data_IF_640994222614
#
_entry.id   IF_640994222614
#
_cell.length_a   1.000
_cell.length_b   1.000
_cell.length_c   1.000
_cell.angle_alpha   90.00
_cell.angle_beta   90.00
_cell.angle_gamma   90.00
#
_symmetry.space_group_name_H-M   'P 1'
#
loop_
_entity.id
_entity.type
_entity.pdbx_description
1 polymer ?
#
# COMPACT_ATOMS: atom_id res chain seq x y z
N UNK A 1 11.92 -16.44 2.05
CA UNK A 1 10.57 -16.74 2.46
C UNK A 1 10.45 -17.72 4.05
N UNK A 2 10.33 -17.54 4.94
CA UNK A 2 10.33 -18.26 5.82
C UNK A 2 8.92 -19.69 5.75
N UNK A 3 8.18 -19.18 5.04
CA UNK A 3 6.69 -20.06 4.88
C UNK A 3 6.76 -19.95 3.49
N UNK A 4 5.31 -19.51 2.68
CA UNK A 4 5.03 -19.42 1.72
C UNK A 4 5.58 -17.87 0.93
N UNK A 5 5.14 -17.07 -0.08
CA UNK A 5 4.89 -15.95 -0.65
C UNK A 5 3.17 -15.73 0.14
N UNK A 6 3.53 -14.48 0.77
CA UNK A 6 2.25 -13.47 1.20
C UNK A 6 1.49 -14.58 2.76
N UNK A 7 2.48 -15.85 2.83
CA UNK A 7 1.87 -15.84 4.00
C UNK A 7 1.09 -15.41 5.37
N UNK A 8 2.62 -14.32 5.30
CA UNK A 8 1.81 -13.57 6.57
C UNK A 8 1.24 -12.51 6.80
N UNK A 9 1.08 -11.01 7.11
CA UNK A 9 -0.40 -9.90 6.78
C UNK A 9 -0.62 -9.72 5.57
N UNK A 10 0.56 -9.99 4.51
CA UNK A 10 0.32 -9.78 3.26
C UNK A 10 -0.99 -10.18 2.63
N UNK A 11 -1.07 -11.64 2.87
CA UNK A 11 -2.01 -12.44 2.73
C UNK A 11 -3.14 -12.69 3.58
N UNK A 12 -3.27 -11.68 4.47
CA UNK A 12 -4.69 -11.79 5.69
C UNK A 12 -5.53 -10.40 5.22
N UNK A 13 -4.37 -8.84 4.52
CA UNK A 13 -5.17 -8.40 4.32
C UNK A 13 -6.35 -8.32 3.61
N UNK A 14 -7.54 -7.29 3.24
CA UNK A 14 -8.85 -7.13 2.63
C UNK A 14 -8.62 -6.52 1.40
N UNK A 15 -7.16 -6.17 0.77
CA UNK A 15 -6.79 -5.83 -1.12
C UNK A 15 -6.88 -4.34 -1.10
N UNK A 16 -7.73 -3.73 0.03
CA UNK A 16 -7.51 -2.17 -0.51
C UNK A 16 -6.26 -1.55 -0.75
N UNK A 17 -6.42 -0.47 -1.94
CA UNK A 17 -5.21 0.13 -2.68
C UNK A 17 -5.50 1.99 -2.06
N UNK A 18 -5.53 2.12 -0.96
CA UNK A 18 -5.84 3.20 -0.31
C UNK A 18 -4.72 4.17 -0.51
N UNK A 19 -5.02 5.39 -1.41
CA UNK A 19 -3.79 6.36 -1.74
C UNK A 19 -2.99 7.35 -0.74
N UNK A 20 -3.73 7.01 0.67
CA UNK A 20 -4.09 8.35 1.25
C UNK A 20 -3.74 7.53 2.35
N UNK A 21 -3.38 8.31 3.98
CA UNK A 21 -3.52 8.55 5.06
C UNK A 21 -4.84 8.29 6.06
N UNK A 22 -4.97 6.86 6.89
CA UNK A 22 -5.93 6.42 7.65
C UNK A 22 -5.85 7.67 9.01
N UNK A 23 -4.71 8.61 9.61
CA UNK A 23 -5.28 8.83 10.51
C UNK A 23 -4.50 10.51 10.36
N UNK A 24 -4.19 10.72 9.57
CA UNK A 24 -3.17 12.80 9.33
C UNK A 24 -3.79 13.21 7.90
N UNK A 25 -3.81 14.43 7.84
CA UNK A 25 -4.38 14.77 6.61
C UNK A 25 -2.43 15.33 6.64
N UNK A 26 -2.43 15.64 5.20
CA UNK A 26 -1.57 16.35 4.59
C UNK A 26 -0.54 17.74 4.94
N UNK A 27 -1.74 18.51 5.94
CA UNK A 27 -1.60 19.31 6.31
C UNK A 27 -0.49 19.45 7.53
N UNK A 28 -1.73 18.81 8.30
CA UNK A 28 -0.91 17.75 10.17
C UNK A 28 0.44 17.47 9.75
N UNK A 29 0.29 16.56 8.52
CA UNK A 29 1.54 15.77 8.48
C UNK A 29 3.00 16.54 8.41
N UNK A 30 2.34 17.44 7.25
CA UNK A 30 3.81 18.82 6.99
C UNK A 30 4.25 19.53 8.38
N UNK A 31 2.97 19.86 8.87
CA UNK A 31 3.36 20.30 10.67
C UNK A 31 4.30 19.42 11.54
N UNK A 32 4.09 18.28 11.56
CA UNK A 32 4.44 17.57 12.55
C UNK A 32 6.12 16.58 12.04
N UNK A 33 5.98 16.54 10.45
CA UNK A 33 7.19 16.33 9.82
C UNK A 33 8.34 17.37 9.84
N UNK A 34 7.88 18.51 9.30
CA UNK A 34 8.68 20.09 8.45
C UNK A 34 8.21 19.04 6.93
N UNK A 35 8.62 20.47 6.10
CA UNK A 35 8.21 20.26 4.76
C UNK A 35 9.19 19.54 3.84
N UNK A 36 9.89 18.81 4.35
CA UNK A 36 11.18 18.56 3.47
C UNK A 36 10.50 16.30 3.83
N UNK A 37 10.45 16.13 4.71
CA UNK A 37 10.29 14.65 5.19
C UNK A 37 8.50 14.89 5.22
N UNK A 38 7.99 15.91 5.07
CA UNK A 38 6.42 15.50 5.21
C UNK A 38 6.27 15.42 3.78
N UNK A 39 6.76 16.46 2.70
CA UNK A 39 6.11 16.42 1.51
C UNK A 39 6.59 14.86 0.88
N UNK A 40 7.81 14.48 1.07
CA UNK A 40 7.89 13.10 0.69
C UNK A 40 7.25 12.30 1.21
N UNK A 41 6.46 11.86 2.17
CA UNK A 41 5.88 10.92 3.19
C UNK A 41 4.51 10.80 2.06
N UNK A 42 4.01 11.95 1.61
CA UNK A 42 3.19 12.57 1.31
C UNK A 42 3.04 11.95 -0.47
N UNK A 43 3.92 12.46 -0.96
CA UNK A 43 4.13 12.37 -2.18
C UNK A 43 4.49 10.41 -2.76
N UNK A 44 5.38 10.16 -1.47
CA UNK A 44 4.73 8.17 -1.71
C UNK A 44 3.32 7.81 -1.79
N UNK A 45 2.68 8.21 -0.69
CA UNK A 45 1.51 8.03 -0.46
C UNK A 45 0.26 8.26 -1.58
N UNK A 46 0.72 9.40 -2.16
CA UNK A 46 -0.21 9.84 -3.01
C UNK A 46 -0.04 8.92 -4.36
N UNK A 47 1.45 8.44 -4.21
CA UNK A 47 1.95 7.82 -5.88
C UNK A 47 1.89 6.20 -5.66
N UNK A 48 1.30 6.24 -4.75
CA UNK A 48 1.57 4.63 -4.07
C UNK A 48 0.45 3.80 -4.81
N UNK A 49 -0.67 3.90 -5.11
CA UNK A 49 -1.87 3.59 -5.90
C UNK A 49 -1.73 3.25 -7.08
N UNK A 50 -0.88 4.74 -8.30
CA UNK A 50 -0.57 4.69 -9.24
C UNK A 50 0.45 3.24 -9.56
N UNK A 51 1.57 3.60 -8.97
CA UNK A 51 2.78 2.64 -8.60
C UNK A 51 2.30 0.83 -8.78
N UNK A 52 1.36 0.47 -7.58
CA UNK A 52 0.83 -0.72 -7.99
C UNK A 52 0.38 -1.30 -9.13
N UNK A 53 -1.13 -0.40 -9.60
CA UNK A 53 -1.95 -0.62 -10.70
C UNK A 53 -1.00 -0.60 -11.95
N UNK A 54 0.15 0.19 -11.83
CA UNK A 54 0.73 0.23 -12.87
C UNK A 54 1.74 -0.72 -13.30
N UNK A 55 2.31 -1.93 -11.97
CA UNK A 55 3.10 -2.96 -11.74
C UNK A 55 2.15 -4.27 -12.38
N UNK A 56 0.92 -4.22 -11.88
CA UNK A 56 -0.26 -5.15 -12.50
C UNK A 56 -0.17 -4.98 -14.08
N UNK A 57 -0.66 -3.99 -14.33
CA UNK A 57 -0.35 -3.66 -15.66
C UNK A 57 0.52 -4.13 -17.16
N UNK A 58 1.55 -3.62 -16.48
CA UNK A 58 3.10 -4.32 -16.97
C UNK A 58 3.39 -5.13 -16.89
N UNK A 59 3.31 -6.27 -15.77
CA UNK A 59 3.57 -7.54 -15.30
C UNK A 59 2.72 -8.56 -15.80
N UNK A 60 1.16 -7.64 -16.61
CA UNK A 60 -0.08 -8.86 -16.31
C UNK A 60 -0.29 -9.71 -15.16
N UNK A 61 -0.33 -9.17 -14.25
CA UNK A 61 -0.22 -9.76 -12.91
C UNK A 61 -1.59 -10.09 -13.18
N UNK A 62 -2.29 -11.22 -12.74
CA UNK A 62 -3.65 -12.00 -12.59
C UNK A 62 -3.89 -11.69 -10.68
N UNK A 63 -4.85 -11.06 -10.38
CA UNK A 63 -4.74 -10.87 -9.05
C UNK A 63 -6.24 -9.65 -8.68
N UNK A 64 -7.23 -9.77 -9.89
CA UNK A 64 -8.59 -9.68 -9.55
C UNK A 64 -8.81 -7.38 -9.02
N UNK A 65 -7.74 -6.87 -10.06
CA UNK A 65 -7.81 -5.92 -9.78
C UNK A 65 -7.76 -4.91 -10.00
N UNK A 66 -9.10 -3.85 -9.59
CA UNK A 66 -10.21 -2.83 -9.70
C UNK A 66 -9.84 -1.68 -9.37
N UNK A 67 -9.27 -1.13 -9.88
CA UNK A 67 -8.77 0.82 -9.97
C UNK A 67 -10.05 1.69 -10.37
N UNK A 68 -11.13 1.03 -9.53
CA UNK A 68 -12.55 2.19 -9.70
C UNK A 68 -12.84 3.07 -7.99
N UNK A 69 -11.66 3.69 -7.24
CA UNK A 69 -11.14 4.31 -6.70
C UNK A 69 -11.65 3.73 -5.19
N UNK A 70 -11.39 4.93 -4.18
CA UNK A 70 -11.85 4.53 -2.55
C UNK A 70 -12.64 5.57 -2.01
N UNK A 71 -13.56 5.23 -1.31
CA UNK A 71 -14.74 5.86 -0.91
C UNK A 71 -14.38 5.57 0.64
N UNK A 72 -14.45 7.07 1.50
CA UNK A 72 -14.77 7.27 3.07
C UNK A 72 -16.21 7.78 2.81
N UNK A 73 -17.00 7.37 3.14
CA UNK A 73 -18.49 7.85 3.62
C UNK A 73 -18.47 8.59 5.41
N UNK A 74 -19.10 9.80 5.08
CA UNK A 74 -19.32 10.75 6.24
C UNK A 74 -20.89 10.40 6.99
N UNK A 75 -20.81 9.60 8.41
CA UNK A 75 -21.65 9.15 8.98
C UNK A 75 -22.45 10.36 9.67
N UNK A 76 -21.89 11.49 9.65
CA UNK A 76 -22.57 12.95 10.49
C UNK A 76 -22.18 14.37 9.58
N UNK A 77 -23.12 15.17 9.99
CA UNK A 77 -22.53 16.64 9.04
C UNK A 77 -20.99 16.84 9.69
N UNK A 78 -20.89 16.68 10.69
CA UNK A 78 -19.78 17.09 11.14
C UNK A 78 -18.15 16.44 10.74
N UNK A 79 -18.48 14.87 11.00
CA UNK A 79 -17.80 13.94 10.01
C UNK A 79 -18.03 14.60 8.03
N UNK A 80 -18.39 14.88 7.83
CA UNK A 80 -19.03 15.65 6.34
C UNK A 80 -17.57 17.00 6.21
N UNK A 81 -17.74 17.83 6.80
CA UNK A 81 -16.79 18.82 7.44
C UNK A 81 -15.37 18.67 7.09
N UNK A 82 -14.96 17.58 7.96
CA UNK A 82 -13.63 16.86 8.15
C UNK A 82 -13.06 16.16 6.55
N UNK A 83 -14.15 15.22 6.03
CA UNK A 83 -13.44 14.90 4.74
C UNK A 83 -13.70 15.66 3.78
N UNK A 84 -14.62 16.62 3.73
CA UNK A 84 -14.49 17.83 2.76
C UNK A 84 -13.02 18.71 2.75
N UNK A 85 -12.38 19.27 3.85
CA UNK A 85 -11.48 19.47 4.04
C UNK A 85 -9.78 18.67 3.75
N UNK A 86 -9.73 17.37 4.30
CA UNK A 86 -9.14 15.97 3.42
C UNK A 86 -9.39 16.28 1.76
N UNK A 87 -10.14 15.95 1.40
CA UNK A 87 -10.30 16.40 -0.30
C UNK A 87 -9.86 17.10 -0.57
N UNK A 88 -10.49 18.11 -0.24
CA UNK A 88 -9.49 19.75 -0.50
C UNK A 88 -7.89 19.50 -0.34
N UNK A 89 -7.73 19.40 0.44
CA UNK A 89 -5.86 19.10 0.51
C UNK A 89 -5.07 18.07 -0.19
N UNK A 90 -5.96 17.03 -0.51
CA UNK A 90 -5.19 16.13 -1.58
C UNK A 90 -5.89 16.52 -2.95
N UNK A 91 -6.89 17.51 -3.05
CA UNK A 91 -6.99 18.05 -4.20
C UNK A 91 -6.12 19.27 -4.83
N UNK A 92 -5.61 19.61 -3.77
CA UNK A 92 -4.71 20.91 -3.46
C UNK A 92 -2.72 20.32 -4.41
N UNK A 93 -2.91 18.89 -4.27
CA UNK A 93 -1.32 18.22 -4.18
C UNK A 93 -2.06 17.53 -5.85
N UNK A 94 -2.92 18.10 -6.67
CA UNK A 94 -3.03 17.73 -7.84
C UNK A 94 -3.60 16.19 -7.86
N UNK A 95 -4.01 15.73 -6.49
CA UNK A 95 -4.75 14.66 -6.60
C UNK A 95 -6.17 14.69 -7.25
N UNK A 96 -6.71 13.24 -7.86
CA UNK A 96 -8.33 13.15 -8.14
C UNK A 96 -8.72 13.07 -7.22
N UNK A 97 -8.74 13.56 -5.86
CA UNK A 97 -9.61 13.31 -4.74
C UNK A 97 -11.19 14.63 -4.73
N UNK A 98 -11.98 13.73 -4.18
CA UNK A 98 -13.54 14.36 -4.47
C UNK A 98 -14.39 14.31 -3.36
N UNK A 99 -14.83 15.52 -3.09
CA UNK A 99 -16.03 15.38 -2.23
C UNK A 99 -17.19 15.05 -2.53
N UNK A 100 -17.79 14.00 -2.27
CA UNK A 100 -19.35 13.72 -2.75
C UNK A 100 -20.57 13.74 -1.62
N UNK A 101 -21.32 14.24 -2.34
CA UNK A 101 -22.36 14.68 -1.58
C UNK A 101 -23.38 13.78 -0.73
N UNK A 102 -24.46 13.79 -0.47
CA UNK A 102 -25.66 13.09 -0.20
C UNK A 102 -25.98 11.75 -0.61
N UNK A 103 -26.39 12.63 -1.82
CA UNK A 103 -27.15 11.81 -2.97
C UNK A 103 -25.50 11.04 -4.14
N UNK A 104 -24.67 11.90 -3.96
CA UNK A 104 -23.65 11.03 -4.92
C UNK A 104 -23.19 9.34 -4.15
N UNK A 105 -23.23 9.84 -2.60
CA UNK A 105 -22.24 8.33 -1.92
C UNK A 105 -23.71 7.17 -2.03
N UNK A 106 -24.53 8.10 -1.49
CA UNK A 106 -25.79 6.94 -1.70
C UNK A 106 -25.90 5.91 -3.27
N UNK A 107 -25.78 6.81 -4.73
CA UNK A 107 -25.54 6.35 -5.55
C UNK A 107 -24.49 5.05 -5.41
N UNK A 108 -23.15 5.74 -5.38
CA UNK A 108 -21.77 4.69 -4.97
C UNK A 108 -22.28 3.85 -4.85
N UNK A 109 -22.19 3.77 -3.18
CA UNK A 109 -22.45 3.00 -2.45
C UNK A 109 -23.78 2.16 -1.90
N UNK A 110 -24.69 2.30 -2.65
CA UNK A 110 -26.07 1.94 -2.40
C UNK A 110 -26.94 2.47 -1.20
N UNK A 111 -25.86 2.71 0.14
CA UNK A 111 -26.32 2.91 1.03
C UNK A 111 -26.78 4.38 1.63
N UNK A 112 -28.20 4.49 2.09
CA UNK A 112 -28.61 5.54 3.11
C UNK A 112 -27.97 6.16 3.89
N UNK A 113 -28.48 7.64 4.14
CA UNK A 113 -28.16 7.90 5.30
C UNK A 113 -26.70 8.64 5.66
N UNK A 114 -25.94 8.41 5.12
CA UNK A 114 -24.78 8.99 5.16
C UNK A 114 -24.66 10.57 4.56
N UNK A 115 -23.90 11.75 5.51
CA UNK A 115 -24.22 12.99 5.44
C UNK A 115 -23.07 13.30 4.29
N UNK A 116 -22.62 12.95 3.46
CA UNK A 116 -21.87 12.56 2.01
C UNK A 116 -20.30 12.01 2.32
N UNK A 117 -19.60 12.02 1.72
CA UNK A 117 -18.14 11.39 1.88
C UNK A 117 -17.19 12.54 1.07
N UNK A 118 -15.99 11.64 0.50
CA UNK A 118 -15.01 11.71 -0.09
C UNK A 118 -14.59 10.85 -0.97
N UNK A 119 -13.76 10.62 -2.10
CA UNK A 119 -13.39 9.39 -3.02
C UNK A 119 -11.97 9.91 -3.41
N UNK A 120 -11.31 9.05 -3.33
CA UNK A 120 -9.54 9.48 -4.25
C UNK A 120 -10.07 8.42 -5.81
N UNK A 121 -10.33 8.78 -6.36
CA UNK A 121 -10.36 7.85 -7.75
C UNK A 121 -8.81 7.28 -8.26
N UNK A 122 -7.99 7.46 -7.59
CA UNK A 122 -6.71 6.25 -8.04
C UNK A 122 -6.90 5.26 -6.87
N UNK A 123 -7.72 5.33 -5.93
CA UNK A 123 -7.21 3.81 -4.93
C UNK A 123 -8.30 2.80 -5.91
N UNK A 124 -8.66 1.54 -5.08
CA UNK A 124 -9.35 0.70 -5.36
C UNK A 124 -9.19 -0.83 -4.84
N UNK A 125 -9.08 -2.02 -4.90
CA UNK A 125 -9.14 -3.17 -4.71
C UNK A 125 -8.17 -4.22 -5.17
N UNK A 126 -7.27 -5.28 -4.61
CA UNK A 126 -6.96 -6.40 -5.89
C UNK A 126 -6.98 -6.93 -4.55
N UNK A 127 -6.78 -8.47 -5.11
CA UNK A 127 -6.47 -9.86 -4.20
C UNK A 127 -4.80 -9.75 -4.23
N UNK A 128 -4.77 -9.57 -2.43
CA UNK A 128 -3.65 -9.48 -2.12
C UNK A 128 -2.58 -10.58 -2.32
N UNK A 129 -2.85 -12.06 -2.16
CA UNK A 129 -1.81 -13.23 -2.24
C UNK A 129 -2.08 -13.22 -3.68
N UNK A 130 -2.53 -12.95 -4.44
CA UNK A 130 -2.62 -12.87 -5.90
C UNK A 130 -1.39 -11.96 -6.54
N UNK A 131 -1.44 -10.80 -6.20
CA UNK A 131 -1.06 -9.64 -6.42
C UNK A 131 0.36 -10.07 -5.82
N UNK A 132 0.54 -10.29 -4.68
CA UNK A 132 2.04 -11.01 -4.07
C UNK A 132 2.62 -11.77 -4.87
N UNK A 133 2.30 -13.09 -4.88
CA UNK A 133 2.77 -14.01 -6.27
C UNK A 133 2.83 -13.69 -7.86
N UNK A 134 1.72 -12.50 -8.54
CA UNK A 134 2.19 -12.20 -9.69
C UNK A 134 3.70 -11.40 -9.30
N UNK A 135 3.60 -10.57 -7.99
CA UNK A 135 4.96 -10.14 -8.00
C UNK A 135 6.24 -10.77 -8.09
N UNK A 136 6.30 -11.76 -7.44
CA UNK A 136 7.47 -12.73 -6.84
C UNK A 136 7.77 -13.22 -8.85
N UNK A 137 6.68 -13.69 -9.31
CA UNK A 137 7.41 -14.03 -10.89
C UNK A 137 7.61 -13.35 -11.64
N UNK A 138 7.24 -11.98 -11.25
CA UNK A 138 7.78 -10.96 -12.45
C UNK A 138 9.40 -10.17 -11.77
N UNK A 139 9.55 -11.15 -10.34
CA UNK A 139 10.88 -10.63 -9.94
C UNK A 139 11.69 -11.85 -10.63
N UNK A 140 11.29 -13.46 -10.40
CA UNK A 140 12.37 -13.98 -10.53
C UNK A 140 12.30 -13.99 -12.84
N UNK A 141 11.00 -13.34 -13.63
CA UNK A 141 11.23 -13.20 -14.83
C UNK A 141 12.63 -12.26 -14.94
N UNK A 142 12.52 -11.78 -14.13
CA UNK A 142 13.81 -10.41 -13.96
C UNK A 142 15.19 -11.28 -13.28
N UNK A 143 15.78 -12.23 -13.21
CA UNK A 143 16.87 -12.84 -12.37
C UNK A 143 16.79 -12.99 -11.04
N UNK A 144 15.99 -12.56 -10.27
CA UNK A 144 15.88 -13.08 -9.45
C UNK A 144 15.72 -14.09 -8.81
N UNK A 145 15.96 -14.92 -8.05
CA UNK A 145 16.21 -16.13 -7.22
C UNK A 145 14.88 -16.02 -5.53
N UNK A 146 14.06 -16.67 -6.20
CA UNK A 146 12.82 -16.72 -4.68
C UNK A 146 13.06 -18.02 -4.29
N UNK A 147 13.20 -18.19 -2.68
CA UNK A 147 13.29 -19.61 -1.75
C UNK A 147 12.28 -19.24 -0.64
N UNK A 148 11.48 -19.99 -1.17
CA UNK A 148 10.53 -20.72 0.18
C UNK A 148 10.17 -21.27 1.31
N UNK A 149 9.74 -21.32 2.20
CA UNK A 149 10.38 -22.25 3.64
C UNK A 149 11.68 -22.77 3.55
N UNK A 150 12.58 -21.06 3.50
CA UNK A 150 13.60 -21.42 3.59
C UNK A 150 13.81 -19.76 4.84
N UNK A 151 13.69 -20.21 5.96
CA UNK A 151 14.18 -19.51 7.18
C UNK A 151 15.50 -19.42 7.13
N UNK A 152 15.80 -17.75 7.85
CA UNK A 152 16.92 -17.53 7.74
C UNK A 152 17.06 -17.37 9.38
N UNK A 153 17.97 -18.02 10.39
CA UNK A 153 18.31 -18.04 11.45
C UNK A 153 19.31 -16.57 11.85
N UNK A 154 20.43 -16.71 11.32
CA UNK A 154 21.29 -15.77 11.81
C UNK A 154 21.54 -14.72 10.89
N UNK A 155 22.13 -13.40 10.83
CA UNK A 155 22.38 -12.50 9.92
C UNK A 155 23.58 -11.78 10.60
N UNK A 156 24.81 -12.54 10.14
CA UNK A 156 26.04 -11.96 10.82
C UNK A 156 26.93 -10.95 9.75
N UNK A 157 27.31 -10.08 10.30
CA UNK A 157 28.46 -9.02 9.71
C UNK A 157 29.91 -10.02 9.45
N UNK A 158 30.35 -10.32 8.38
CA UNK A 158 31.70 -10.61 7.67
C UNK A 158 32.39 -9.70 7.21
N UNK A 159 33.51 -9.81 6.92
CA UNK A 159 34.72 -8.97 6.27
C UNK A 159 34.36 -8.22 5.43
N UNK A 160 34.06 -8.93 4.32
CA UNK A 160 33.52 -7.96 2.91
C UNK A 160 31.82 -8.21 3.21
N UNK A 161 31.38 -8.30 4.07
CA UNK A 161 29.84 -7.93 3.60
C UNK A 161 28.90 -8.44 4.62
N UNK A 162 27.83 -9.80 4.56
CA UNK A 162 27.37 -10.77 5.63
C UNK A 162 27.03 -11.82 5.12
N UNK A 163 26.64 -12.66 6.01
CA UNK A 163 26.32 -14.00 6.50
C UNK A 163 25.03 -14.13 6.64
N UNK A 164 24.42 -14.81 5.63
CA UNK A 164 22.73 -15.00 5.94
C UNK A 164 23.00 -17.12 6.65
N UNK A 165 22.62 -17.64 7.51
CA UNK A 165 22.51 -18.73 8.20
C UNK A 165 21.48 -19.10 7.53
N UNK A 166 21.09 -20.55 7.57
CA UNK A 166 19.54 -21.27 7.35
C UNK A 166 19.78 -22.72 7.41
N UNK A 167 18.80 -23.28 8.06
CA UNK A 167 18.96 -24.37 8.64
C UNK A 167 19.84 -25.53 7.98
N UNK A 168 19.85 -25.56 6.55
CA UNK A 168 20.03 -26.21 5.60
C UNK A 168 21.72 -25.56 4.47
N UNK A 169 22.09 -24.36 5.17
CA UNK A 169 22.81 -23.71 4.12
C UNK A 169 23.03 -22.74 4.71
N UNK A 170 24.27 -21.71 4.03
CA UNK A 170 24.61 -20.61 4.07
C UNK A 170 24.63 -19.67 2.62
N UNK A 171 24.09 -18.16 2.78
CA UNK A 171 24.63 -17.48 1.69
C UNK A 171 25.27 -15.93 2.20
N UNK A 172 25.93 -15.89 1.15
CA UNK A 172 27.00 -14.42 1.04
C UNK A 172 26.08 -13.51 0.48
N UNK A 173 26.06 -12.15 1.11
CA UNK A 173 25.78 -11.08 0.02
C UNK A 173 26.12 -9.47 0.95
N UNK A 174 26.66 -8.78 -0.36
CA UNK A 174 27.02 -7.66 0.28
C UNK A 174 26.42 -6.55 0.79
N UNK A 175 24.84 -6.94 0.83
CA UNK A 175 23.76 -6.10 1.57
C UNK A 175 22.64 -6.90 1.87
N UNK A 176 21.89 -6.41 2.52
CA UNK A 176 20.83 -7.02 3.23
C UNK A 176 19.77 -6.27 3.54
N UNK A 177 18.79 -6.51 2.80
CA UNK A 177 17.30 -5.80 3.31
C UNK A 177 16.47 -6.39 3.83
N UNK A 178 16.20 -6.06 4.89
CA UNK A 178 15.06 -7.03 5.85
C UNK A 178 13.52 -6.55 5.70
N UNK A 179 12.69 -7.40 5.12
CA UNK A 179 11.49 -7.25 5.02
C UNK A 179 10.45 -8.24 5.31
N UNK A 180 10.56 -9.02 7.33
CA UNK A 180 9.99 -9.72 7.56
C UNK A 180 9.02 -9.41 8.58
N UNK A 181 8.11 -8.14 8.50
CA UNK A 181 7.44 -7.87 9.24
C UNK A 181 7.62 -7.99 10.69
N UNK A 182 6.34 -8.51 11.29
CA UNK A 182 6.72 -8.99 13.05
C UNK A 182 7.16 -10.12 13.54
N UNK A 183 8.10 -11.01 12.49
CA UNK A 183 8.52 -11.81 12.64
C UNK A 183 10.05 -11.86 12.36
N UNK A 184 10.84 -11.01 12.70
CA UNK A 184 12.04 -9.84 12.28
C UNK A 184 12.49 -10.10 13.85
#
# INVERSE_FOLDING_TARGET
EAELIAWGATGRNAGFVVPNFAKMDPVDILAHLGPSRGERLIDFAAGSADLVFRLIRQHGIDCDAVQNGWIQPAHSPAAFEKVKSRAGQWAQLGRPAVTLDRQEIEALTGVPGYAGGWMDRCGGVLNPVAYARGLADAAEKAGAKVFEQTRVASVDRIADGWMLKTPSGSVRAGKVVIGANAYG
#
